data_IF_402402242247
#
_entry.id   IF_402402242247
#
_cell.length_a   1.000
_cell.length_b   1.000
_cell.length_c   1.000
_cell.angle_alpha   90.00
_cell.angle_beta   90.00
_cell.angle_gamma   90.00
#
_symmetry.space_group_name_H-M   'P 1'
#
loop_
_entity.id
_entity.type
_entity.pdbx_description
1 polymer ?
#
# COMPACT_ATOMS: atom_id res chain seq x y z
N UNK A 1 11.11 20.39 3.36
CA UNK A 1 11.16 19.25 3.92
C UNK A 1 12.66 18.91 3.54
N UNK A 2 13.22 18.84 2.38
CA UNK A 2 14.79 18.18 1.82
C UNK A 2 16.13 19.19 2.38
N UNK A 3 15.30 20.67 2.51
CA UNK A 3 16.35 21.66 3.32
C UNK A 3 16.79 21.48 4.81
N UNK A 4 15.37 20.64 5.50
CA UNK A 4 15.50 20.82 7.07
C UNK A 4 16.48 19.84 7.73
N UNK A 5 17.08 18.70 7.03
CA UNK A 5 17.43 17.67 7.44
C UNK A 5 16.88 16.95 8.31
N UNK A 6 15.42 16.51 8.24
CA UNK A 6 14.04 15.85 8.85
C UNK A 6 13.78 14.91 8.14
N UNK A 7 14.20 14.42 6.78
CA UNK A 7 13.59 13.17 6.21
C UNK A 7 15.32 12.79 5.43
N UNK A 8 15.14 11.28 5.96
CA UNK A 8 16.26 10.10 5.43
C UNK A 8 15.92 9.97 3.98
N UNK A 9 14.75 9.40 3.70
CA UNK A 9 14.03 9.51 1.98
C UNK A 9 12.72 10.19 2.12
N UNK A 10 12.26 10.38 0.72
CA UNK A 10 11.07 11.13 0.51
C UNK A 10 10.45 10.51 -0.59
N UNK A 11 9.73 10.15 -0.99
CA UNK A 11 8.73 9.86 -2.64
C UNK A 11 7.34 10.06 -2.42
N UNK A 12 6.90 10.33 -3.36
CA UNK A 12 5.62 10.61 -4.09
C UNK A 12 5.25 9.72 -4.27
N UNK A 13 3.99 8.98 -3.90
CA UNK A 13 2.98 7.63 -4.24
C UNK A 13 1.78 7.84 -5.25
N UNK A 14 2.72 7.84 -6.64
CA UNK A 14 2.01 7.75 -7.71
C UNK A 14 1.84 6.26 -8.38
N UNK A 15 2.55 5.15 -7.82
CA UNK A 15 2.30 3.73 -8.06
C UNK A 15 1.72 2.74 -7.26
N UNK A 16 1.84 3.62 -5.56
CA UNK A 16 1.18 3.17 -4.78
C UNK A 16 2.37 3.05 -3.57
N UNK A 17 1.93 2.25 -2.27
CA UNK A 17 2.30 2.94 -0.84
C UNK A 17 3.50 1.40 -1.07
N UNK A 18 3.01 0.48 -1.13
CA UNK A 18 3.93 -0.85 -1.89
C UNK A 18 5.01 -0.67 -2.53
N UNK A 19 4.77 -0.18 -3.89
CA UNK A 19 6.31 0.19 -4.82
C UNK A 19 7.23 1.26 -4.08
N UNK A 20 6.61 2.09 -3.56
CA UNK A 20 7.38 3.02 -2.71
C UNK A 20 8.33 2.99 -1.34
N UNK A 21 7.71 1.70 -0.88
CA UNK A 21 8.26 1.38 0.77
C UNK A 21 9.23 0.25 0.13
N UNK A 22 8.99 -0.23 -1.45
CA UNK A 22 10.66 -1.37 -1.60
C UNK A 22 11.10 -0.86 -2.22
N UNK A 23 10.81 0.28 -2.97
CA UNK A 23 11.82 1.23 -3.91
C UNK A 23 12.65 1.90 -2.56
N UNK A 24 12.04 2.62 -1.47
CA UNK A 24 13.43 3.44 -0.36
C UNK A 24 14.37 2.25 0.11
N UNK A 25 13.45 0.96 0.53
CA UNK A 25 13.86 -0.40 1.62
C UNK A 25 15.01 -0.74 0.04
N UNK A 26 14.81 -1.40 -0.80
CA UNK A 26 16.13 -1.28 -1.61
C UNK A 26 17.15 -0.34 -1.89
N UNK A 27 17.20 0.42 -2.25
CA UNK A 27 17.69 2.07 -2.42
C UNK A 27 18.73 2.11 -0.91
N UNK A 28 17.62 1.74 0.17
CA UNK A 28 18.99 1.96 1.73
C UNK A 28 18.92 0.70 2.46
N UNK A 29 19.16 -1.00 1.43
CA UNK A 29 19.34 -1.33 1.94
C UNK A 29 19.30 -1.90 3.50
N UNK A 30 17.50 -2.18 3.23
CA UNK A 30 16.64 -2.23 5.00
C UNK A 30 15.27 -3.07 4.43
N UNK A 31 14.95 -3.58 5.49
CA UNK A 31 13.31 -3.85 5.37
C UNK A 31 12.51 -3.07 5.76
N UNK A 32 11.58 -3.33 5.71
CA UNK A 32 9.86 -2.57 6.22
C UNK A 32 9.07 -3.29 7.08
N UNK A 33 8.59 -2.77 8.11
CA UNK A 33 7.71 -2.98 9.01
C UNK A 33 6.57 -2.25 8.89
N UNK A 34 4.72 -2.58 7.79
CA UNK A 34 3.95 -1.68 7.99
C UNK A 34 2.89 -2.12 9.20
N UNK A 35 2.67 -1.44 9.62
CA UNK A 35 1.40 -1.59 10.89
C UNK A 35 -0.10 -1.69 10.41
N UNK A 36 -0.54 -2.45 9.84
CA UNK A 36 -1.61 -2.40 9.36
C UNK A 36 -3.06 -1.86 9.94
N UNK A 37 -2.97 -1.72 11.35
CA UNK A 37 -4.03 -1.00 12.00
C UNK A 37 -3.47 0.58 12.13
N UNK A 38 -2.51 1.48 11.48
CA UNK A 38 -1.58 2.27 11.46
C UNK A 38 -2.23 3.18 10.43
N UNK A 39 -2.34 2.28 8.87
CA UNK A 39 -3.07 3.07 7.67
C UNK A 39 -4.16 3.77 7.72
N UNK A 40 -3.58 5.15 7.51
CA UNK A 40 -4.77 6.29 7.31
C UNK A 40 -5.94 5.92 6.02
N UNK A 41 -6.65 5.01 6.70
CA UNK A 41 -7.97 4.37 5.51
C UNK A 41 -9.61 5.34 5.91
N UNK A 42 -10.06 6.07 4.81
CA UNK A 42 -11.24 6.22 5.32
C UNK A 42 -12.25 5.68 5.54
N UNK A 43 -12.75 5.55 6.11
CA UNK A 43 -14.34 4.77 7.11
C UNK A 43 -15.43 4.41 5.57
N UNK A 44 -15.49 4.99 4.31
CA UNK A 44 -16.25 4.90 3.76
C UNK A 44 -15.50 4.28 2.37
N UNK A 45 -14.69 4.94 2.23
CA UNK A 45 -13.28 3.61 1.13
C UNK A 45 -13.51 2.22 1.46
N UNK A 46 -13.01 1.84 3.25
CA UNK A 46 -13.14 1.09 3.71
C UNK A 46 -14.40 -0.07 3.75
N UNK A 47 -15.25 0.32 3.79
CA UNK A 47 -16.39 -0.05 3.42
C UNK A 47 -16.72 -0.08 2.36
N UNK A 48 -16.71 0.66 1.10
CA UNK A 48 -16.35 0.29 0.26
C UNK A 48 -15.62 -0.80 -0.43
N UNK A 49 -14.33 -1.39 -0.33
CA UNK A 49 -13.87 -2.14 -0.71
C UNK A 49 -14.44 -3.47 -0.30
N UNK A 50 -14.85 -3.47 1.34
CA UNK A 50 -15.26 -5.35 1.76
C UNK A 50 -16.57 -5.22 1.33
N UNK A 51 -17.37 -4.17 0.97
CA UNK A 51 -18.53 -4.67 0.19
C UNK A 51 -18.04 -4.98 -1.66
N UNK A 52 -17.29 -4.94 -1.79
CA UNK A 52 -16.52 -5.89 -3.07
C UNK A 52 -15.69 -7.05 -2.74
N UNK A 53 -16.07 -7.64 -1.85
CA UNK A 53 -14.87 -8.76 -1.12
C UNK A 53 -13.53 -8.73 -1.69
N UNK A 54 -13.08 -7.20 -1.09
CA UNK A 54 -11.52 -6.86 -1.54
C UNK A 54 -11.21 -6.58 -0.04
N UNK A 55 -10.14 -6.73 0.60
CA UNK A 55 -9.54 -6.11 2.05
C UNK A 55 -9.38 -4.58 1.75
N UNK A 56 -9.56 -3.58 2.61
CA UNK A 56 -9.20 -2.58 2.48
C UNK A 56 -7.66 -2.34 2.74
N UNK A 57 -6.51 -2.96 3.67
CA UNK A 57 -5.73 -2.92 4.17
C UNK A 57 -4.81 -3.26 2.30
N UNK A 58 -4.89 -4.38 1.87
CA UNK A 58 -4.71 -4.75 0.92
C UNK A 58 -4.79 -3.91 -0.69
N UNK A 59 -5.88 -3.06 -0.47
CA UNK A 59 -6.60 -1.83 -1.19
C UNK A 59 -5.31 -0.88 -0.93
N UNK A 60 -5.45 -0.49 0.17
CA UNK A 60 -4.50 0.73 0.38
C UNK A 60 -3.39 0.66 0.17
N UNK A 61 -2.39 -0.68 0.51
CA UNK A 61 -1.55 -1.10 0.35
C UNK A 61 -0.62 -0.71 -0.92
N UNK A 62 -1.72 -1.81 -2.05
CA UNK A 62 -1.55 -1.98 -3.59
C UNK A 62 -1.94 -1.08 -4.18
N UNK A 63 -2.89 -0.35 -4.14
CA UNK A 63 -3.99 0.92 -4.82
C UNK A 63 -2.94 1.76 -4.62
N UNK A 64 -2.60 2.53 -6.29
CA UNK A 64 -2.02 3.69 -6.57
C UNK A 64 -3.17 5.03 -6.29
N UNK A 65 -2.32 5.91 -7.46
CA UNK A 65 -3.35 7.55 -7.34
C UNK A 65 -3.57 8.11 -6.24
N UNK A 66 -3.14 8.11 -4.91
CA UNK A 66 -3.39 9.12 -3.69
C UNK A 66 -2.43 9.88 -3.43
N UNK A 67 -1.65 10.13 -4.74
CA UNK A 67 -0.50 11.03 -4.74
C UNK A 67 0.52 11.88 -3.11
N UNK A 68 0.04 11.08 -2.51
CA UNK A 68 0.40 11.45 -0.96
C UNK A 68 1.87 11.06 -0.86
N UNK A 69 2.45 11.22 0.29
CA UNK A 69 4.41 12.03 0.54
C UNK A 69 4.32 10.84 1.32
N UNK A 70 5.53 10.08 0.95
CA UNK A 70 6.17 8.42 2.06
C UNK A 70 7.25 9.29 2.12
N UNK A 71 7.42 9.23 3.58
CA UNK A 71 8.78 9.67 3.92
C UNK A 71 9.17 8.52 5.45
N UNK A 72 10.76 8.67 5.46
CA UNK A 72 11.49 8.11 6.86
C UNK A 72 12.05 8.79 7.85
N UNK A 73 12.07 8.82 9.03
CA UNK A 73 12.23 9.91 9.74
C UNK A 73 13.16 8.91 10.91
N UNK A 74 14.71 9.59 11.19
CA UNK A 74 15.58 8.65 12.41
C UNK A 74 14.33 8.43 13.68
N UNK A 75 14.20 7.58 14.44
CA UNK A 75 14.25 6.85 15.36
C UNK A 75 14.40 8.42 16.51
N UNK A 76 15.22 8.69 16.67
CA UNK A 76 16.04 9.07 17.47
C UNK A 76 16.32 11.37 17.11
N UNK A 77 15.56 11.41 16.25
CA UNK A 77 15.12 12.60 15.53
C UNK A 77 13.71 13.70 16.20
N UNK A 78 13.49 12.44 17.31
CA UNK A 78 11.76 12.93 17.56
C UNK A 78 11.85 14.70 18.03
N UNK A 79 12.52 15.56 18.43
CA UNK A 79 12.65 17.50 18.53
C UNK A 79 12.79 18.30 16.63
N UNK A 80 12.94 17.37 15.90
CA UNK A 80 12.92 17.73 14.32
C UNK A 80 11.56 17.48 14.14
N UNK A 81 11.09 16.29 14.01
CA UNK A 81 9.92 15.20 13.90
C UNK A 81 8.57 16.24 14.40
N UNK A 82 8.60 16.32 15.80
CA UNK A 82 7.38 17.42 16.82
C UNK A 82 7.60 18.58 16.05
N UNK A 83 8.43 19.18 15.95
CA UNK A 83 8.53 20.37 14.81
C UNK A 83 7.92 20.46 13.35
N UNK A 84 7.93 19.76 13.24
CA UNK A 84 7.13 19.28 11.72
C UNK A 84 5.57 19.02 11.73
N UNK A 85 5.23 18.25 12.85
CA UNK A 85 3.79 17.83 12.99
C UNK A 85 3.28 18.85 13.80
N UNK A 86 3.82 20.10 14.25
CA UNK A 86 3.38 21.16 14.42
C UNK A 86 3.33 21.73 13.89
N UNK A 87 3.54 22.07 12.29
CA UNK A 87 3.50 23.61 11.13
C UNK A 87 2.43 22.11 10.25
N UNK A 88 2.40 21.21 10.50
CA UNK A 88 1.48 20.09 9.20
C UNK A 88 0.28 20.52 10.10
N UNK A 89 -0.80 21.16 9.69
CA UNK A 89 -1.77 20.52 10.30
C UNK A 89 -3.18 20.16 9.20
N UNK A 90 -3.01 20.09 7.93
CA UNK A 90 -3.22 19.41 6.99
C UNK A 90 -2.76 19.28 5.59
N UNK A 91 -2.72 18.02 5.18
CA UNK A 91 -2.78 16.73 5.49
C UNK A 91 -2.41 16.19 7.30
N UNK A 92 -2.58 15.58 7.86
CA UNK A 92 -2.13 14.96 8.74
C UNK A 92 -1.04 13.72 8.67
N UNK A 93 -0.22 14.02 9.68
CA UNK A 93 0.83 13.21 9.02
C UNK A 93 0.86 11.65 9.93
N UNK A 94 1.00 10.56 9.26
CA UNK A 94 0.19 8.73 10.23
C UNK A 94 1.85 8.48 10.09
N UNK A 95 2.33 8.01 11.22
CA UNK A 95 3.08 7.07 11.43
C UNK A 95 2.54 5.61 11.17
N UNK A 96 2.80 5.08 9.98
CA UNK A 96 2.55 3.65 9.40
C UNK A 96 3.34 2.54 9.60
N UNK A 97 4.70 2.89 10.18
CA UNK A 97 5.42 1.66 10.64
C UNK A 97 6.77 1.85 10.34
N UNK A 98 7.96 1.12 10.17
CA UNK A 98 9.33 1.24 10.52
C UNK A 98 10.03 0.47 9.38
N UNK A 99 11.05 1.17 9.24
CA UNK A 99 12.54 0.43 8.48
C UNK A 99 13.26 -0.50 9.41
N UNK A 100 13.39 -1.33 8.91
CA UNK A 100 14.16 -2.39 9.66
C UNK A 100 15.73 -2.79 9.36
N UNK A 101 16.40 -2.75 10.25
CA UNK A 101 18.10 -3.55 9.41
C UNK A 101 17.86 -4.91 8.49
N UNK A 102 17.09 -5.71 8.63
CA UNK A 102 16.46 -6.84 8.13
C UNK A 102 16.01 -6.70 6.30
N UNK A 103 17.05 -6.17 5.26
CA UNK A 103 16.87 -6.11 4.07
C UNK A 103 15.80 -7.03 3.47
N UNK A 104 16.02 -8.72 3.81
CA UNK A 104 14.65 -9.31 3.50
C UNK A 104 13.21 -8.92 4.07
N UNK A 105 12.95 -8.64 4.92
CA UNK A 105 11.89 -8.44 5.76
C UNK A 105 10.72 -6.87 4.93
N UNK A 106 9.78 -7.38 4.21
CA UNK A 106 9.38 -6.49 4.02
C UNK A 106 7.51 -7.01 4.33
N UNK A 107 7.05 -6.50 4.92
CA UNK A 107 5.96 -7.10 5.58
C UNK A 107 4.90 -6.27 6.37
N UNK A 108 3.77 -6.81 6.30
CA UNK A 108 2.31 -5.93 7.06
C UNK A 108 2.18 -7.04 8.35
N UNK A 109 1.99 -6.18 9.32
CA UNK A 109 1.69 -6.46 10.94
C UNK A 109 -0.12 -6.43 10.79
N UNK A 110 -0.32 -7.22 10.95
CA UNK A 110 -1.80 -7.43 11.49
C UNK A 110 -2.16 -8.33 12.48
N UNK A 111 -2.83 -8.11 13.47
CA UNK A 111 -3.07 -8.75 14.73
C UNK A 111 -1.96 -9.82 15.64
N UNK A 112 -0.72 -9.07 15.35
CA UNK A 112 0.30 -9.86 15.50
C UNK A 112 1.07 -10.50 14.56
N UNK A 113 0.77 -10.87 13.37
CA UNK A 113 1.18 -11.54 12.85
C UNK A 113 1.65 -10.63 11.89
N UNK A 114 2.94 -11.17 10.85
CA UNK A 114 3.70 -10.35 10.09
C UNK A 114 3.21 -11.04 8.43
N UNK A 115 2.66 -10.66 7.69
CA UNK A 115 2.01 -11.07 6.47
C UNK A 115 3.33 -10.45 5.38
N UNK A 116 3.27 -11.39 4.12
CA UNK A 116 3.97 -10.55 3.12
C UNK A 116 3.59 -8.96 2.37
N UNK A 117 4.48 -8.08 2.50
CA UNK A 117 3.79 -6.93 1.91
C UNK A 117 3.43 -7.53 0.21
N UNK A 118 1.52 -7.12 0.29
CA UNK A 118 1.45 -6.87 -1.34
C UNK A 118 2.44 -6.26 -2.14
N UNK A 119 2.06 -6.59 -3.83
CA UNK A 119 2.68 -6.02 -4.60
C UNK A 119 1.93 -5.09 -4.68
N UNK A 120 2.46 -3.57 -5.76
CA UNK A 120 2.03 -2.95 -5.67
C UNK A 120 1.00 -2.54 -6.93
N UNK A 121 0.41 -1.61 -7.35
CA UNK A 121 -0.36 -1.43 -8.59
C UNK A 121 0.11 -2.29 -10.22
N UNK A 122 -0.55 -2.73 -10.73
CA UNK A 122 -0.37 -3.09 -12.10
C UNK A 122 -1.15 -2.16 -13.07
N UNK A 123 -0.57 -1.74 -13.69
CA UNK A 123 -1.38 -0.80 -14.72
C UNK A 123 -1.77 -1.70 -15.72
N UNK A 124 -1.82 -2.88 -16.15
CA UNK A 124 -2.36 -3.44 -16.80
C UNK A 124 -2.69 -4.66 -16.51
N UNK A 125 -3.40 -5.71 -15.61
CA UNK A 125 -3.82 -6.78 -15.04
C UNK A 125 -4.38 -7.64 -17.01
N UNK A 126 -3.61 -8.04 -17.33
CA UNK A 126 -3.84 -8.94 -18.92
C UNK A 126 -4.78 -9.69 -18.45
N UNK A 127 -6.05 -9.25 -19.06
CA UNK A 127 -7.01 -10.14 -19.46
C UNK A 127 -6.73 -11.65 -20.27
N UNK A 128 -6.72 -12.79 -19.07
CA UNK A 128 -6.18 -13.95 -19.68
C UNK A 128 -7.72 -14.18 -20.68
N UNK A 129 -7.33 -14.38 -22.13
CA UNK A 129 -8.39 -14.72 -23.14
C UNK A 129 -8.30 -15.61 -22.57
N UNK A 130 -9.42 -16.17 -21.93
CA UNK A 130 -9.45 -17.60 -21.30
C UNK A 130 -10.81 -17.51 -21.10
N UNK A 131 -11.98 -17.28 -21.46
CA UNK A 131 -13.56 -18.37 -21.22
C UNK A 131 -13.78 -17.93 -22.60
N UNK A 132 -13.95 -19.29 -23.13
CA UNK A 132 -14.59 -19.78 -24.52
C UNK A 132 -15.87 -19.83 -23.87
N UNK A 133 -16.66 -19.11 -24.42
CA UNK A 133 -18.15 -19.08 -24.83
C UNK A 133 -18.68 -20.76 -25.05
N UNK A 134 -19.60 -20.93 -24.85
CA UNK A 134 -20.16 -22.17 -25.01
C UNK A 134 -20.91 -22.33 -26.05
N UNK A 135 -20.41 -22.73 -27.67
CA UNK A 135 -21.24 -23.39 -28.99
C UNK A 135 -22.47 -23.47 -28.04
N UNK A 136 -23.65 -22.92 -29.49
CA UNK A 136 -24.84 -23.04 -28.87
C UNK A 136 -24.94 -24.33 -29.78
N UNK A 137 -25.05 -25.58 -29.10
CA UNK A 137 -25.25 -27.18 -29.43
C UNK A 137 -26.69 -27.54 -29.64
N UNK A 138 -27.18 -27.09 -31.28
CA UNK A 138 -27.83 -27.79 -32.03
C UNK A 138 -29.01 -29.00 -31.75
N UNK A 139 -30.39 -28.66 -31.83
CA UNK A 139 -31.25 -29.49 -31.85
C UNK A 139 -32.42 -29.73 -31.23
N UNK A 140 -33.49 -29.23 -31.38
CA UNK A 140 -35.29 -29.74 -31.00
C UNK A 140 -35.10 -31.54 -31.16
N UNK A 141 -35.37 -32.10 -29.87
CA UNK A 141 -35.98 -32.75 -30.28
C UNK A 141 -37.31 -33.46 -30.18
N UNK A 142 -38.37 -33.42 -31.18
CA UNK A 142 -39.56 -33.49 -31.70
C UNK A 142 -39.62 -35.05 -30.86
N UNK A 143 -40.84 -35.47 -30.21
CA UNK A 143 -41.53 -36.17 -30.01
C UNK A 143 -42.49 -36.40 -28.68
N UNK A 144 -43.57 -35.43 -29.46
CA UNK A 144 -44.69 -36.70 -28.71
C UNK A 144 -45.68 -35.86 -29.40
#
# INVERSE_FOLDING_TARGET
MGRAGAARAAMDLSDGLADALRQVAAASGCGVRVDAGALPIEPAAAKWWTARGVDPITAAIAGGDDYELLFAVPARGGGRMRHVTRRVADPPLTKIGVFTKDAGALVVERGGRDEELPLGYEHFRSAEPGARSPEPGTRLNENR
#
